data_IF_434833167255
#
_entry.id   IF_434833167255
#
_cell.length_a   1.000
_cell.length_b   1.000
_cell.length_c   1.000
_cell.angle_alpha   90.00
_cell.angle_beta   90.00
_cell.angle_gamma   90.00
#
_symmetry.space_group_name_H-M   'P 1'
#
loop_
_entity.id
_entity.type
_entity.pdbx_description
1 polymer ?
#
# COMPACT_ATOMS: atom_id res chain seq x y z
N UNK A 1 -33.30 18.55 27.11
CA UNK A 1 -33.01 17.47 25.98
C UNK A 1 -31.96 17.72 25.11
N UNK A 2 -30.88 16.75 25.11
CA UNK A 2 -30.06 16.39 23.77
C UNK A 2 -30.16 16.48 23.08
N UNK A 3 -30.11 17.10 22.53
CA UNK A 3 -30.30 16.64 20.52
C UNK A 3 -28.73 15.54 20.23
N UNK A 4 -29.47 14.26 20.12
CA UNK A 4 -28.11 13.67 19.61
C UNK A 4 -27.84 14.05 18.28
N UNK A 5 -27.45 14.79 17.79
CA UNK A 5 -26.95 14.74 16.49
C UNK A 5 -26.76 13.74 15.71
N UNK A 6 -27.52 12.42 15.16
CA UNK A 6 -27.22 11.52 14.71
C UNK A 6 -26.23 11.64 13.41
N UNK A 7 -25.81 12.29 12.99
CA UNK A 7 -24.75 13.01 12.12
C UNK A 7 -23.61 12.28 12.06
N UNK A 8 -23.16 11.13 10.88
CA UNK A 8 -21.83 10.82 10.88
C UNK A 8 -21.05 11.62 10.01
N UNK A 9 -19.81 11.83 10.56
CA UNK A 9 -18.65 12.60 10.26
C UNK A 9 -18.24 11.87 8.94
N UNK A 10 -17.16 12.67 8.30
CA UNK A 10 -17.05 11.67 6.94
C UNK A 10 -16.26 10.77 6.98
N UNK A 11 -14.72 10.22 8.43
CA UNK A 11 -14.39 10.13 8.81
C UNK A 11 -15.22 8.03 9.58
N UNK A 12 -16.22 8.76 10.06
CA UNK A 12 -17.42 7.26 10.40
C UNK A 12 -17.77 6.59 8.77
N UNK A 13 -18.54 7.94 7.99
CA UNK A 13 -18.80 6.83 7.06
C UNK A 13 -17.89 6.02 6.31
N UNK A 14 -16.34 6.42 6.11
CA UNK A 14 -15.63 6.28 5.48
C UNK A 14 -15.04 4.91 6.36
N UNK A 15 -14.97 4.99 7.56
CA UNK A 15 -14.68 3.94 8.60
C UNK A 15 -15.72 2.79 8.62
N UNK A 16 -17.07 3.12 8.25
CA UNK A 16 -18.17 1.56 8.68
C UNK A 16 -17.74 1.35 7.37
N UNK A 17 -17.83 1.77 5.87
CA UNK A 17 -17.66 1.32 4.19
C UNK A 17 -16.62 0.59 4.51
N UNK A 18 -15.26 0.75 4.84
CA UNK A 18 -14.37 0.15 4.75
C UNK A 18 -14.64 -1.37 5.61
N UNK A 19 -14.98 -0.77 6.93
CA UNK A 19 -15.30 -2.20 8.36
C UNK A 19 -16.33 -2.86 7.36
N UNK A 20 -17.74 -2.51 6.78
CA UNK A 20 -18.25 -3.22 6.08
C UNK A 20 -17.52 -4.29 4.48
N UNK A 21 -16.92 -3.76 3.81
CA UNK A 21 -16.32 -4.80 3.10
C UNK A 21 -15.31 -5.82 3.19
N UNK A 22 -14.77 -5.16 4.14
CA UNK A 22 -13.64 -6.43 5.22
C UNK A 22 -14.63 -7.40 5.38
N UNK A 23 -15.30 -7.55 6.11
CA UNK A 23 -16.65 -8.38 6.69
C UNK A 23 -17.62 -9.20 5.34
N UNK A 24 -17.25 -8.22 4.43
CA UNK A 24 -18.49 -8.94 3.11
C UNK A 24 -17.44 -10.23 2.65
N UNK A 25 -15.76 -9.85 2.44
CA UNK A 25 -15.07 -10.29 2.35
C UNK A 25 -14.87 -11.75 3.17
N UNK A 26 -14.46 -11.71 4.43
CA UNK A 26 -14.69 -12.77 5.68
C UNK A 26 -15.72 -13.29 5.08
N UNK A 27 -16.69 -12.91 4.96
CA UNK A 27 -18.18 -14.00 4.70
C UNK A 27 -18.20 -14.68 3.94
N UNK A 28 -17.36 -14.42 2.46
CA UNK A 28 -17.85 -14.74 1.51
C UNK A 28 -16.82 -15.85 0.52
N UNK A 29 -15.43 -15.06 1.82
CA UNK A 29 -14.09 -15.95 0.98
C UNK A 29 -13.37 -16.93 2.10
N UNK A 30 -13.07 -18.22 1.96
CA UNK A 30 -12.76 -19.17 2.53
C UNK A 30 -10.96 -18.87 3.00
N UNK A 31 -10.11 -18.13 2.22
CA UNK A 31 -8.85 -17.40 2.48
C UNK A 31 -8.56 -16.07 2.11
N UNK A 32 -9.23 -15.45 2.96
CA UNK A 32 -8.42 -14.14 2.78
C UNK A 32 -7.24 -13.61 3.18
N UNK A 33 -6.61 -12.38 2.62
CA UNK A 33 -5.04 -12.38 3.33
C UNK A 33 -5.25 -11.05 3.21
N UNK A 34 -4.47 -10.21 3.85
CA UNK A 34 -4.35 -8.88 3.85
C UNK A 34 -3.06 -8.45 3.81
N UNK A 35 -2.90 -7.87 2.22
CA UNK A 35 -1.11 -7.32 2.42
C UNK A 35 -0.76 -6.09 3.09
N UNK A 36 0.22 -6.09 3.85
CA UNK A 36 0.62 -5.34 4.79
C UNK A 36 2.10 -5.26 4.79
N UNK A 37 2.35 -3.75 4.19
CA UNK A 37 3.83 -3.39 4.04
C UNK A 37 4.23 -2.53 4.95
N UNK A 38 3.46 -2.19 6.21
CA UNK A 38 4.10 -1.13 6.80
C UNK A 38 3.48 0.20 6.82
N UNK A 39 3.49 0.93 5.59
CA UNK A 39 3.08 2.04 4.73
C UNK A 39 1.72 2.51 6.21
N UNK A 40 1.63 3.83 5.79
CA UNK A 40 0.59 4.60 6.13
C UNK A 40 -0.70 4.26 5.84
N UNK A 41 -1.57 3.71 4.50
CA UNK A 41 -2.64 3.46 3.94
C UNK A 41 -2.66 2.02 4.53
N UNK A 42 -1.87 0.68 4.98
CA UNK A 42 -2.08 -0.44 5.04
C UNK A 42 -1.78 -0.23 6.78
N UNK A 43 -1.65 0.40 7.36
CA UNK A 43 -1.47 0.40 8.71
C UNK A 43 -3.05 1.06 8.98
N UNK A 44 -3.75 1.71 8.69
CA UNK A 44 -4.69 2.32 8.63
C UNK A 44 -6.04 0.72 8.08
N UNK A 45 -5.87 0.50 7.34
CA UNK A 45 -6.24 -1.20 6.70
C UNK A 45 -6.26 -2.11 7.90
N UNK A 46 -4.65 -2.28 8.43
CA UNK A 46 -4.93 -3.47 9.60
C UNK A 46 -5.21 -3.27 10.81
N UNK A 47 -5.80 -1.85 11.33
CA UNK A 47 -6.75 -1.00 12.32
C UNK A 47 -8.34 -1.09 12.03
N UNK A 48 -8.80 -1.09 10.44
CA UNK A 48 -10.38 -1.22 10.42
C UNK A 48 -10.40 -2.84 10.28
N UNK A 49 -9.62 -3.75 9.91
CA UNK A 49 -9.71 -5.25 10.03
C UNK A 49 -9.65 -5.45 11.66
N UNK A 50 -9.07 -4.80 12.26
CA UNK A 50 -8.90 -4.71 14.10
C UNK A 50 -10.35 -4.66 14.70
N UNK A 51 -10.79 -3.52 13.86
CA UNK A 51 -12.21 -2.97 14.43
C UNK A 51 -13.55 -3.75 13.83
N UNK A 52 -13.01 -4.27 12.99
CA UNK A 52 -14.35 -5.31 12.00
C UNK A 52 -14.40 -6.16 12.89
N UNK A 53 -13.35 -7.00 13.40
CA UNK A 53 -13.78 -8.35 13.86
C UNK A 53 -13.50 -8.18 15.42
N UNK A 54 -13.52 -7.26 16.36
CA UNK A 54 -13.51 -6.75 17.24
C UNK A 54 -14.77 -7.76 17.96
N UNK A 55 -14.94 -8.24 19.23
CA UNK A 55 -13.48 -8.80 20.20
C UNK A 55 -13.13 -9.85 19.67
N UNK A 56 -12.99 -10.44 19.06
CA UNK A 56 -12.54 -11.82 18.14
C UNK A 56 -10.99 -11.12 17.35
N UNK A 57 -10.49 -11.95 17.33
CA UNK A 57 -8.79 -12.15 16.61
C UNK A 57 -9.30 -11.75 14.94
N UNK A 58 -8.54 -11.02 14.36
CA UNK A 58 -8.31 -11.10 12.70
C UNK A 58 -8.83 -12.52 12.61
N UNK A 59 -9.25 -13.04 11.20
CA UNK A 59 -9.40 -13.83 11.15
C UNK A 59 -8.81 -14.74 9.87
N UNK A 60 -7.50 -13.66 9.32
CA UNK A 60 -6.96 -14.07 8.06
C UNK A 60 -5.53 -13.73 8.97
N UNK A 61 -4.40 -14.12 7.51
CA UNK A 61 -3.10 -13.79 7.75
C UNK A 61 -3.10 -12.21 7.50
N UNK A 62 -1.64 -11.57 7.47
CA UNK A 62 -1.06 -10.54 6.95
C UNK A 62 -0.01 -10.86 5.89
N UNK A 63 0.11 -10.39 5.14
CA UNK A 63 1.07 -10.60 4.19
C UNK A 63 1.92 -9.50 3.21
N UNK A 64 3.28 -9.73 3.42
CA UNK A 64 4.12 -8.86 3.18
C UNK A 64 4.96 -9.21 1.76
N UNK A 65 5.28 -8.69 0.61
CA UNK A 65 6.15 -8.84 -0.18
C UNK A 65 7.23 -8.10 -0.11
N UNK A 66 8.10 -8.92 0.58
CA UNK A 66 9.63 -8.39 0.81
C UNK A 66 10.57 -8.61 -0.25
N UNK A 67 11.31 -7.07 -0.35
CA UNK A 67 12.40 -7.23 -1.75
C UNK A 67 13.62 -6.98 -1.20
N UNK A 68 13.73 -7.10 0.31
CA UNK A 68 15.06 -6.81 0.92
C UNK A 68 15.61 -5.31 0.23
N UNK A 69 14.96 -4.66 0.16
CA UNK A 69 15.49 -3.22 -0.26
C UNK A 69 14.13 -1.93 0.56
N UNK A 70 13.94 -2.51 1.32
CA UNK A 70 12.92 -1.95 2.21
C UNK A 70 13.70 -0.98 3.49
N UNK A 71 12.69 0.36 4.12
CA UNK A 71 13.52 0.98 5.03
C UNK A 71 13.36 0.45 6.17
N UNK A 72 14.33 0.36 6.98
CA UNK A 72 14.31 -0.32 8.35
C UNK A 72 13.38 -0.06 9.32
N UNK A 73 12.78 1.53 9.05
CA UNK A 73 12.18 2.28 9.96
C UNK A 73 10.20 1.56 9.65
N UNK A 74 10.33 1.54 8.57
CA UNK A 74 9.08 0.84 8.28
C UNK A 74 9.49 -0.94 8.60
N UNK A 75 10.47 -1.28 8.42
CA UNK A 75 10.11 -3.20 8.89
C UNK A 75 10.56 -2.92 10.40
N UNK A 76 10.92 -2.24 10.99
CA UNK A 76 10.93 -2.83 12.19
C UNK A 76 9.73 -2.06 12.66
N UNK A 77 8.90 -0.91 12.62
CA UNK A 77 7.42 -0.84 12.79
C UNK A 77 6.46 -1.93 12.23
N UNK A 78 6.78 -2.61 11.50
CA UNK A 78 5.84 -4.00 10.81
C UNK A 78 6.03 -4.86 11.65
N UNK A 79 7.76 -5.63 12.42
CA UNK A 79 7.36 -6.27 13.32
C UNK A 79 7.07 -6.49 14.26
N UNK A 80 7.21 -5.18 14.88
CA UNK A 80 6.38 -4.57 16.20
C UNK A 80 4.87 -4.77 16.22
N UNK A 81 4.57 -4.26 15.21
CA UNK A 81 2.73 -4.35 15.07
C UNK A 81 2.00 -5.10 15.03
N UNK A 82 3.20 -6.42 13.80
CA UNK A 82 2.60 -7.67 13.75
C UNK A 82 2.38 -8.43 14.98
N UNK A 83 3.62 -8.25 15.53
CA UNK A 83 3.47 -8.97 17.11
C UNK A 83 2.57 -8.23 18.06
N UNK A 84 2.65 -7.17 18.17
CA UNK A 84 1.49 -6.85 19.30
C UNK A 84 0.15 -7.10 19.07
N UNK A 85 -0.15 -7.14 17.79
CA UNK A 85 -1.30 -7.74 17.32
C UNK A 85 -1.96 -9.15 17.62
N UNK A 86 -0.64 -10.41 17.56
CA UNK A 86 -0.86 -11.08 17.30
C UNK A 86 -1.01 -11.58 15.97
N UNK A 87 -1.03 -10.55 15.27
CA UNK A 87 -1.59 -11.62 13.67
C UNK A 87 -0.56 -12.11 13.35
N UNK A 88 -1.00 -13.15 11.94
CA UNK A 88 0.21 -14.29 11.46
C UNK A 88 0.92 -13.21 10.31
N UNK A 89 1.86 -13.41 10.55
CA UNK A 89 2.55 -12.41 9.14
C UNK A 89 3.37 -13.66 8.87
N UNK A 90 3.07 -13.60 6.98
CA UNK A 90 3.70 -14.21 6.00
C UNK A 90 4.51 -13.54 4.99
N UNK A 91 5.70 -13.96 4.90
CA UNK A 91 7.24 -13.03 4.31
C UNK A 91 7.11 -13.56 2.57
N UNK A 92 6.92 -13.00 1.85
CA UNK A 92 7.09 -13.39 0.71
C UNK A 92 8.28 -12.60 0.05
N UNK A 93 9.18 -13.48 -0.26
CA UNK A 93 10.71 -13.00 -0.41
C UNK A 93 10.84 -12.90 -1.98
N UNK A 94 11.18 -11.96 -2.46
CA UNK A 94 11.80 -11.52 -3.48
C UNK A 94 12.73 -12.02 -3.70
N UNK A 95 13.53 -12.28 -2.90
CA UNK A 95 14.92 -12.13 -2.91
C UNK A 95 15.52 -14.13 -3.00
N UNK A 96 14.01 -14.71 -2.66
CA UNK A 96 13.83 -16.28 -2.62
C UNK A 96 13.49 -16.02 -4.38
N UNK A 97 12.52 -15.61 -4.69
CA UNK A 97 11.90 -15.82 -6.29
C UNK A 97 13.09 -15.59 -7.54
N UNK A 98 14.33 -14.77 -6.95
CA UNK A 98 15.86 -14.22 -7.38
C UNK A 98 16.21 -15.35 -7.60
N UNK A 99 16.53 -16.65 -6.68
CA UNK A 99 17.42 -17.63 -6.11
C UNK A 99 17.16 -19.02 -6.44
N UNK A 100 15.61 -18.63 -7.12
CA UNK A 100 14.59 -20.02 -7.62
C UNK A 100 14.55 -19.73 -9.21
N UNK A 101 15.85 -18.72 -9.38
CA UNK A 101 15.27 -17.96 -11.27
C UNK A 101 13.93 -17.83 -12.02
N UNK A 102 12.67 -17.04 -10.87
CA UNK A 102 11.59 -17.18 -11.33
C UNK A 102 11.46 -15.53 -11.52
N UNK A 103 12.46 -14.68 -11.13
CA UNK A 103 12.65 -13.57 -11.94
C UNK A 103 14.19 -13.18 -11.30
N UNK A 104 14.45 -12.04 -12.21
CA UNK A 104 16.05 -11.45 -12.48
C UNK A 104 16.49 -10.47 -11.86
N UNK A 105 17.46 -10.37 -11.13
CA UNK A 105 17.44 -8.81 -10.28
C UNK A 105 18.14 -8.24 -11.74
N UNK A 106 17.26 -6.82 -11.92
CA UNK A 106 17.45 -5.91 -12.36
C UNK A 106 18.96 -5.20 -12.69
N UNK A 107 20.08 -5.04 -13.41
CA UNK A 107 21.04 -4.29 -13.48
C UNK A 107 20.81 -2.40 -14.21
N UNK A 108 21.85 -1.73 -13.65
CA UNK A 108 21.99 -0.54 -14.28
C UNK A 108 21.49 0.39 -13.13
N UNK A 109 21.27 2.13 -13.85
CA UNK A 109 21.69 2.87 -12.99
C UNK A 109 19.61 3.14 -12.46
N UNK A 110 18.83 2.79 -12.95
CA UNK A 110 17.68 2.49 -12.74
C UNK A 110 17.02 0.92 -12.11
N UNK A 111 17.73 0.42 -11.90
CA UNK A 111 17.20 -1.18 -11.12
C UNK A 111 17.05 -1.47 -10.11
N UNK A 112 15.57 -1.92 -9.87
CA UNK A 112 14.56 -1.77 -8.67
C UNK A 112 13.67 -3.07 -9.26
N UNK A 113 13.80 -3.63 -7.72
CA UNK A 113 12.90 -4.87 -6.89
C UNK A 113 11.65 -4.57 -6.88
N UNK A 114 10.62 -3.53 -7.69
CA UNK A 114 9.45 -3.10 -7.36
C UNK A 114 8.87 -4.02 -8.59
N UNK A 115 9.58 -4.16 -9.78
CA UNK A 115 8.98 -4.88 -10.72
C UNK A 115 8.23 -6.11 -10.63
N UNK A 116 9.16 -7.07 -9.55
CA UNK A 116 9.88 -8.16 -9.55
C UNK A 116 9.18 -8.80 -8.20
N UNK A 117 8.15 -8.11 -7.71
CA UNK A 117 7.06 -7.97 -6.69
C UNK A 117 5.90 -9.06 -7.11
N UNK A 118 5.45 -8.48 -8.60
CA UNK A 118 4.19 -9.01 -9.07
C UNK A 118 4.41 -10.70 -9.38
N UNK A 119 5.31 -10.90 -9.41
CA UNK A 119 5.56 -12.98 -9.92
C UNK A 119 6.12 -13.63 -7.79
N UNK A 120 6.48 -12.59 -7.36
CA UNK A 120 6.47 -13.38 -6.24
C UNK A 120 5.23 -13.41 -5.55
N UNK A 121 4.38 -11.90 -5.66
CA UNK A 121 3.00 -12.11 -4.91
C UNK A 121 2.28 -13.19 -5.72
N UNK A 122 2.09 -13.25 -6.74
CA UNK A 122 1.47 -14.13 -7.58
C UNK A 122 1.53 -15.50 -6.73
N UNK A 123 3.37 -15.97 -7.15
CA UNK A 123 3.69 -16.82 -6.52
C UNK A 123 3.05 -17.29 -4.86
N UNK A 124 3.37 -16.60 -4.05
CA UNK A 124 2.73 -16.71 -2.46
C UNK A 124 0.89 -16.70 -2.68
N UNK A 125 0.40 -15.78 -3.66
CA UNK A 125 -1.23 -16.53 -3.49
C UNK A 125 -1.80 -17.82 -4.02
N UNK A 126 -0.53 -18.33 -5.03
CA UNK A 126 -0.78 -19.67 -5.52
C UNK A 126 -0.18 -20.75 -4.27
N UNK A 127 0.88 -20.53 -3.78
CA UNK A 127 1.13 -21.28 -2.33
C UNK A 127 -0.10 -21.43 -1.42
N UNK A 128 -0.35 -20.26 -0.88
CA UNK A 128 -1.23 -20.28 -0.13
C UNK A 128 -2.82 -20.33 -0.31
N UNK A 129 -3.33 -20.71 -1.57
CA UNK A 129 -4.55 -20.51 -1.65
C UNK A 129 -5.46 -19.16 -1.66
N UNK A 130 -4.81 -18.09 -1.59
CA UNK A 130 -5.65 -17.37 -1.28
C UNK A 130 -6.70 -16.46 -2.31
N UNK A 131 -7.63 -16.43 -1.76
CA UNK A 131 -9.00 -16.46 -2.76
C UNK A 131 -9.59 -15.06 -2.88
N UNK A 132 -9.12 -14.49 -1.64
CA UNK A 132 -8.91 -12.46 -1.87
C UNK A 132 -7.83 -12.08 -1.14
N UNK A 133 -7.43 -11.18 -1.87
CA UNK A 133 -6.42 -10.30 -1.16
C UNK A 133 -6.24 -8.57 -0.93
N UNK A 134 -6.32 -7.79 0.24
CA UNK A 134 -6.57 -6.93 0.79
C UNK A 134 -5.58 -5.53 0.50
N UNK A 135 -5.96 -4.81 -0.43
CA UNK A 135 -4.74 -3.94 -0.96
C UNK A 135 -5.37 -2.38 -0.18
N UNK A 136 -4.55 -1.35 0.53
CA UNK A 136 -4.45 -0.13 0.66
C UNK A 136 -4.24 0.58 -0.40
N UNK A 137 -4.85 0.20 -1.80
CA UNK A 137 -4.66 1.04 -3.02
C UNK A 137 -5.55 2.06 -2.60
N UNK A 138 -6.12 3.17 -3.22
CA UNK A 138 -7.09 4.21 -3.29
C UNK A 138 -7.01 5.26 -4.67
N UNK A 139 -8.18 5.54 -4.89
CA UNK A 139 -8.50 6.18 -6.50
C UNK A 139 -7.84 7.45 -6.18
N UNK A 140 -7.55 8.32 -5.29
CA UNK A 140 -7.08 9.94 -5.38
C UNK A 140 -5.46 9.44 -5.73
N UNK A 141 -4.66 8.39 -5.07
CA UNK A 141 -3.55 8.17 -5.05
C UNK A 141 -2.66 8.36 -6.48
N UNK A 142 -3.41 7.92 -7.97
CA UNK A 142 -3.36 8.20 -9.12
C UNK A 142 -4.52 8.19 -10.10
N UNK A 143 -4.13 8.88 -11.02
CA UNK A 143 -5.25 9.26 -12.48
C UNK A 143 -5.67 7.54 -12.78
N UNK A 144 -4.96 6.81 -13.26
CA UNK A 144 -4.92 5.23 -13.11
C UNK A 144 -6.58 4.64 -12.40
N UNK A 145 -5.72 4.83 -11.18
CA UNK A 145 -6.87 4.22 -10.00
C UNK A 145 -8.28 4.66 -9.62
N UNK A 146 -8.00 6.06 -11.00
CA UNK A 146 -9.15 6.42 -10.39
C UNK A 146 -11.30 5.71 -11.27
N UNK A 147 -10.57 4.91 -12.09
CA UNK A 147 -11.46 4.19 -12.58
C UNK A 147 -11.77 2.56 -11.68
N UNK A 148 -10.94 2.51 -10.84
CA UNK A 148 -10.91 1.19 -9.90
C UNK A 148 -12.17 0.89 -9.00
N UNK A 149 -12.72 -0.30 -9.31
CA UNK A 149 -13.42 -1.15 -8.81
C UNK A 149 -13.15 -1.31 -6.61
N UNK A 150 -14.02 -1.32 -5.81
CA UNK A 150 -13.39 -1.56 -4.50
C UNK A 150 -13.24 -3.61 -4.42
N UNK A 151 -14.30 -4.11 -5.58
CA UNK A 151 -13.66 -5.62 -5.71
C UNK A 151 -13.31 -5.54 -7.09
N UNK A 152 -11.93 -6.22 -7.75
CA UNK A 152 -11.72 -6.38 -8.84
C UNK A 152 -10.84 -7.94 -9.13
N UNK A 153 -11.20 -8.46 -9.82
CA UNK A 153 -11.68 -9.93 -10.33
C UNK A 153 -10.47 -9.97 -11.44
N UNK A 154 -9.96 -11.06 -10.90
CA UNK A 154 -8.01 -11.78 -11.36
C UNK A 154 -8.53 -12.96 -11.90
N UNK A 155 -8.22 -13.51 -12.80
CA UNK A 155 -8.37 -15.31 -13.67
C UNK A 155 -7.41 -16.10 -12.79
N UNK A 156 -7.46 -17.23 -13.54
CA UNK A 156 -6.19 -17.97 -12.44
C UNK A 156 -4.78 -18.23 -12.56
N UNK A 157 -4.45 -16.87 -13.60
CA UNK A 157 -2.97 -16.74 -13.81
C UNK A 157 -3.23 -15.29 -13.33
N UNK A 158 -4.10 -14.82 -12.40
CA UNK A 158 -3.49 -13.17 -11.69
C UNK A 158 -4.06 -12.07 -12.87
N UNK A 159 -4.46 -12.72 -13.92
CA UNK A 159 -4.28 -11.60 -14.90
C UNK A 159 -5.94 -10.62 -14.82
N UNK A 160 -5.50 -9.49 -14.78
CA UNK A 160 -6.93 -8.87 -15.22
C UNK A 160 -7.87 -8.79 -16.92
N UNK A 161 -8.67 -9.05 -16.53
CA UNK A 161 -10.17 -8.90 -17.85
C UNK A 161 -10.72 -7.89 -17.02
N UNK A 162 -11.29 -6.20 -18.20
CA UNK A 162 -11.98 -5.59 -17.58
C UNK A 162 -13.79 -5.95 -18.33
N UNK A 163 -13.76 -6.93 -18.95
CA UNK A 163 -14.77 -7.86 -19.41
C UNK A 163 -15.69 -8.95 -17.92
N UNK A 164 -14.53 -9.19 -17.21
CA UNK A 164 -14.85 -9.87 -16.06
C UNK A 164 -15.20 -9.13 -14.50
N UNK A 165 -15.06 -7.63 -14.87
CA UNK A 165 -15.38 -6.50 -13.36
C UNK A 165 -17.03 -6.50 -13.60
N UNK A 166 -17.47 -6.23 -12.76
CA UNK A 166 -19.19 -6.41 -11.96
C UNK A 166 -19.00 -4.82 -11.85
N UNK A 167 -20.53 -4.56 -11.96
CA UNK A 167 -21.09 -3.12 -11.26
C UNK A 167 -21.10 -3.50 -9.52
N UNK A 168 -20.94 -2.42 -8.93
CA UNK A 168 -20.85 -2.18 -7.70
C UNK A 168 -21.98 -1.26 -7.35
N UNK A 169 -23.29 -1.97 -7.22
CA UNK A 169 -24.30 -1.03 -6.75
C UNK A 169 -24.74 -0.89 -4.85
N UNK A 170 -25.28 0.16 -4.94
CA UNK A 170 -25.36 0.71 -3.21
C UNK A 170 -23.53 0.08 -2.54
N UNK A 171 -23.83 -0.86 -1.54
CA UNK A 171 -23.08 -1.50 -0.70
C UNK A 171 -22.82 -2.90 -1.04
N UNK A 172 -23.57 -3.44 -1.83
CA UNK A 172 -23.79 -4.94 -2.10
C UNK A 172 -22.62 -5.58 -3.38
N UNK A 173 -21.73 -5.97 -2.83
CA UNK A 173 -21.05 -7.04 -3.95
C UNK A 173 -21.06 -8.16 -4.58
N UNK A 174 -20.66 -8.32 -5.77
CA UNK A 174 -20.73 -9.50 -6.35
C UNK A 174 -19.50 -10.53 -6.57
N UNK A 175 -19.10 -11.40 -5.09
CA UNK A 175 -18.00 -11.89 -4.83
C UNK A 175 -17.50 -12.81 -5.46
N UNK A 176 -18.76 -13.69 -6.16
CA UNK A 176 -18.65 -15.32 -6.62
C UNK A 176 -17.49 -15.57 -7.63
N UNK A 177 -16.57 -16.09 -7.24
CA UNK A 177 -15.42 -16.65 -8.14
C UNK A 177 -15.65 -17.71 -8.35
N UNK A 178 -14.93 -18.14 -9.62
CA UNK A 178 -14.36 -19.63 -10.08
C UNK A 178 -13.45 -20.69 -9.20
N UNK A 179 -13.03 -21.58 -8.87
CA UNK A 179 -11.85 -22.24 -8.75
C UNK A 179 -10.78 -21.71 -9.30
N UNK A 180 -9.82 -21.37 -8.44
CA UNK A 180 -8.56 -20.91 -9.28
C UNK A 180 -8.54 -18.96 -9.36
N UNK A 181 -10.29 -19.16 -9.32
CA UNK A 181 -9.67 -17.53 -9.76
C UNK A 181 -9.38 -16.70 -7.93
N UNK A 182 -9.30 -15.56 -8.39
CA UNK A 182 -9.00 -14.34 -7.00
C UNK A 182 -9.49 -13.01 -7.29
N UNK A 183 -9.97 -12.63 -5.77
CA UNK A 183 -10.30 -11.28 -5.97
C UNK A 183 -8.54 -10.06 -5.46
N UNK A 184 -8.68 -8.96 -5.60
CA UNK A 184 -8.26 -7.96 -5.00
C UNK A 184 -9.51 -6.87 -4.63
N UNK A 185 -9.11 -6.74 -3.41
CA UNK A 185 -10.22 -5.82 -2.38
C UNK A 185 -9.16 -4.47 -2.06
N UNK A 186 -9.96 -3.15 -2.01
CA UNK A 186 -9.50 -2.21 -1.91
C UNK A 186 -10.26 -1.85 -0.64
N UNK A 187 -10.73 -1.78 0.56
CA UNK A 187 -11.51 -1.30 1.94
C UNK A 187 -11.30 0.09 1.32
N UNK A 188 -10.34 1.02 1.45
CA UNK A 188 -9.66 2.45 1.40
C UNK A 188 -10.01 3.14 -0.15
N UNK A 189 -10.95 2.50 -1.23
CA UNK A 189 -10.80 2.98 -2.56
C UNK A 189 -11.41 4.58 -2.21
N UNK A 190 -12.54 4.91 -1.26
CA UNK A 190 -13.24 6.28 -1.53
C UNK A 190 -12.27 7.09 -0.38
N UNK A 191 -11.06 6.77 0.56
CA UNK A 191 -10.80 7.63 1.20
C UNK A 191 -9.30 8.74 0.49
N UNK A 192 -9.44 9.84 0.99
CA UNK A 192 -8.39 10.53 0.49
C UNK A 192 -6.91 10.51 1.24
N UNK A 193 -5.76 11.28 0.86
CA UNK A 193 -4.81 11.01 1.77
C UNK A 193 -5.09 11.95 2.62
N UNK A 194 -5.77 12.73 2.56
CA UNK A 194 -5.81 14.03 4.06
C UNK A 194 -7.57 12.98 4.87
N UNK A 195 -7.96 12.27 4.85
CA UNK A 195 -8.59 11.00 5.31
C UNK A 195 -7.79 10.31 6.27
N UNK A 196 -7.13 9.54 5.39
CA UNK A 196 -5.95 8.71 6.03
C UNK A 196 -5.12 9.50 7.28
N UNK A 197 -4.53 10.73 7.12
CA UNK A 197 -3.93 11.26 8.08
C UNK A 197 -4.81 11.66 9.33
N UNK A 198 -5.62 12.28 8.67
CA UNK A 198 -7.18 12.63 9.80
C UNK A 198 -7.27 11.60 10.63
N UNK A 199 -7.49 10.60 10.11
CA UNK A 199 -7.55 9.29 10.98
C UNK A 199 -6.74 8.56 11.31
N UNK A 200 -5.55 8.50 10.94
CA UNK A 200 -4.01 8.35 11.61
C UNK A 200 -4.40 9.08 12.87
N UNK A 201 -4.98 10.54 13.03
CA UNK A 201 -4.50 11.51 14.08
C UNK A 201 -5.80 11.40 15.17
N UNK A 202 -7.20 11.39 14.40
CA UNK A 202 -8.21 10.86 15.29
C UNK A 202 -8.25 9.11 15.82
N UNK A 203 -7.95 8.41 15.72
CA UNK A 203 -7.11 6.71 16.39
C UNK A 203 -5.96 7.07 17.32
N UNK A 204 -5.13 7.99 16.51
CA UNK A 204 -3.81 7.88 17.67
C UNK A 204 -2.93 6.65 17.42
N UNK A 205 -2.96 6.47 15.93
CA UNK A 205 -2.20 5.34 15.24
C UNK A 205 -0.55 5.78 15.12
N UNK A 206 0.24 4.67 15.99
CA UNK A 206 1.62 5.01 15.44
C UNK A 206 1.78 4.84 13.84
N UNK A 207 3.23 5.44 13.22
CA UNK A 207 3.52 4.94 12.34
C UNK A 207 5.04 5.21 12.24
N UNK A 208 5.79 4.43 11.52
CA UNK A 208 6.92 4.87 10.96
C UNK A 208 7.52 6.06 11.40
N UNK A 209 8.97 6.57 12.07
CA UNK A 209 9.55 8.03 11.82
C UNK A 209 9.54 8.48 10.67
N UNK A 210 9.83 7.93 9.26
CA UNK A 210 10.47 8.13 8.26
C UNK A 210 9.42 9.15 7.43
N UNK A 211 8.06 8.89 8.00
CA UNK A 211 7.48 9.81 7.71
C UNK A 211 6.73 11.02 8.14
N UNK A 212 7.62 11.29 8.91
CA UNK A 212 8.15 12.85 9.78
C UNK A 212 9.58 13.44 9.22
N UNK A 213 9.22 14.57 9.17
CA UNK A 213 10.75 15.02 8.99
C UNK A 213 11.85 14.68 9.69
N UNK A 214 13.34 14.55 9.47
CA UNK A 214 14.07 14.07 9.48
C UNK A 214 15.61 14.31 8.67
N UNK A 215 16.35 14.37 9.60
CA UNK A 215 17.94 14.49 8.23
C UNK A 215 18.45 13.17 7.96
N UNK A 216 18.26 13.26 6.42
CA UNK A 216 18.90 12.13 5.81
C UNK A 216 19.80 12.71 4.26
N UNK A 217 20.63 11.57 4.17
CA UNK A 217 21.93 12.00 3.20
C UNK A 217 21.16 11.61 2.33
N UNK A 218 20.90 12.33 1.33
CA UNK A 218 20.45 11.96 -0.26
C UNK A 218 21.00 12.53 -1.30
N UNK A 219 20.54 12.21 -2.78
CA UNK A 219 21.26 12.48 -3.34
C UNK A 219 19.71 12.84 -4.56
N UNK A 220 20.14 13.52 -5.59
CA UNK A 220 19.02 14.08 -6.66
C UNK A 220 19.46 13.27 -7.88
N UNK A 221 18.34 13.02 -8.46
CA UNK A 221 18.44 12.18 -9.69
C UNK A 221 16.99 12.34 -10.57
N UNK A 222 16.98 12.79 -11.21
CA UNK A 222 16.06 13.12 -12.21
C UNK A 222 14.93 14.34 -11.57
N UNK A 223 15.51 15.26 -10.26
CA UNK A 223 14.61 16.00 -9.56
C UNK A 223 13.69 15.27 -8.32
N UNK A 224 13.96 13.96 -8.22
CA UNK A 224 13.86 13.39 -7.12
C UNK A 224 15.02 13.46 -5.75
N UNK A 225 14.32 13.66 -4.73
CA UNK A 225 15.83 13.15 -3.85
C UNK A 225 15.47 11.53 -3.59
N UNK A 226 16.80 10.67 -3.61
CA UNK A 226 17.01 9.60 -3.30
C UNK A 226 17.49 9.26 -2.04
N UNK A 227 17.26 8.46 -0.95
CA UNK A 227 17.99 7.78 -0.21
C UNK A 227 19.72 7.49 -0.41
N UNK A 228 20.64 7.31 0.37
CA UNK A 228 21.80 7.16 0.30
C UNK A 228 22.05 5.88 0.70
N UNK A 229 21.62 5.29 0.42
CA UNK A 229 21.26 3.72 1.04
C UNK A 229 22.27 2.39 -0.19
N UNK A 230 22.61 1.67 0.48
CA UNK A 230 23.15 0.31 -0.02
C UNK A 230 22.73 -0.37 -1.20
N UNK A 231 21.18 0.04 -1.68
CA UNK A 231 20.19 -0.41 -2.60
C UNK A 231 20.04 0.35 -3.59
N UNK A 232 20.17 1.31 -3.92
CA UNK A 232 20.23 2.38 -4.32
C UNK A 232 21.66 2.51 -5.27
N UNK A 233 21.27 2.27 -6.68
CA UNK A 233 22.72 2.26 -7.22
C UNK A 233 23.08 3.62 -8.12
N UNK A 234 23.62 4.26 -6.63
CA UNK A 234 23.97 5.39 -7.20
C UNK A 234 25.29 6.16 -7.64
N UNK A 235 25.41 6.77 -8.75
CA UNK A 235 26.29 7.30 -9.77
C UNK A 235 27.07 8.23 -9.17
N UNK A 236 28.42 8.36 -9.39
CA UNK A 236 29.74 9.49 -9.60
C UNK A 236 29.36 10.34 -9.24
N UNK A 237 28.70 11.11 -10.40
CA UNK A 237 28.32 12.55 -10.34
C UNK A 237 27.33 12.67 -9.66
N UNK A 238 26.57 11.80 -9.04
CA UNK A 238 25.37 11.93 -8.15
C UNK A 238 26.02 11.98 -6.50
N UNK A 239 26.15 13.88 -6.40
CA UNK A 239 26.23 14.12 -4.86
C UNK A 239 25.70 13.88 -4.11
N UNK A 240 26.19 13.35 -3.16
CA UNK A 240 25.47 13.40 -1.29
C UNK A 240 25.70 14.41 -1.03
N UNK A 241 24.23 14.83 -0.28
CA UNK A 241 24.20 16.02 0.87
C UNK A 241 23.06 15.78 1.92
N UNK A 242 23.17 16.45 3.13
CA UNK A 242 22.32 15.90 3.53
C UNK A 242 20.87 16.78 3.97
N UNK A 243 19.53 16.36 4.26
CA UNK A 243 18.58 17.20 3.77
C UNK A 243 17.32 16.88 5.02
N UNK A 244 16.71 17.72 5.17
CA UNK A 244 15.77 17.72 6.02
C UNK A 244 14.53 16.88 5.12
N UNK A 245 14.09 16.13 4.97
CA UNK A 245 12.99 15.36 4.61
C UNK A 245 12.45 14.66 5.10
N UNK A 246 11.49 14.14 4.87
CA UNK A 246 10.14 13.22 4.90
C UNK A 246 9.90 12.33 3.61
N UNK A 247 8.90 11.35 3.62
CA UNK A 247 8.80 10.41 2.86
C UNK A 247 6.91 10.62 2.86
N UNK A 248 6.51 11.00 1.97
CA UNK A 248 4.69 10.75 1.63
C UNK A 248 4.06 9.24 1.44
N UNK A 249 5.14 9.01 0.22
CA UNK A 249 4.81 7.13 -0.24
C UNK A 249 6.25 6.50 0.57
N UNK A 250 5.85 5.44 1.21
CA UNK A 250 6.90 4.16 1.08
C UNK A 250 7.17 2.86 0.30
N UNK A 251 7.93 2.39 -0.44
CA UNK A 251 8.28 1.42 -0.49
C UNK A 251 9.50 0.84 -1.20
N UNK A 252 10.42 0.55 -1.99
CA UNK A 252 11.35 0.22 -2.26
C UNK A 252 12.56 1.58 -1.42
N UNK A 253 14.01 1.59 -1.13
CA UNK A 253 14.74 2.42 -1.15
C UNK A 253 15.45 2.95 -2.27
N UNK A 254 15.23 1.87 -3.16
CA UNK A 254 15.96 2.26 -4.68
C UNK A 254 14.82 2.94 -5.23
N UNK A 255 13.59 2.79 -5.31
CA UNK A 255 13.00 3.84 -6.20
C UNK A 255 11.94 5.10 -5.36
N UNK A 256 12.13 4.75 -3.93
CA UNK A 256 11.20 6.16 -3.08
C UNK A 256 11.77 7.51 -3.02
N UNK A 257 11.00 8.44 -3.20
CA UNK A 257 11.65 9.74 -3.35
C UNK A 257 11.41 10.15 -2.49
N UNK A 258 12.15 10.85 -1.57
CA UNK A 258 11.88 11.73 -0.48
C UNK A 258 11.66 13.12 -1.19
N UNK A 259 10.87 13.69 0.16
CA UNK A 259 10.10 15.51 0.03
C UNK A 259 11.09 16.23 0.87
N UNK A 260 11.70 17.32 0.63
CA UNK A 260 12.00 18.23 1.70
C UNK A 260 10.75 18.65 2.42
N UNK A 261 10.87 18.68 3.49
CA UNK A 261 10.22 19.12 4.68
C UNK A 261 10.61 19.56 6.34
N UNK A 262 10.54 20.31 6.57
CA UNK A 262 10.23 20.53 8.34
C UNK A 262 9.10 19.92 9.28
N UNK A 263 8.52 18.98 8.41
CA UNK A 263 7.03 18.57 9.39
C UNK A 263 7.48 17.42 10.35
N UNK A 264 7.72 17.44 11.22
CA UNK A 264 7.94 16.84 12.33
C UNK A 264 7.07 15.83 13.33
N UNK A 265 5.62 16.60 13.30
CA UNK A 265 4.59 16.31 13.16
C UNK A 265 3.60 16.12 12.80
N UNK A 266 2.34 15.21 13.54
CA UNK A 266 1.17 14.70 12.86
C UNK A 266 0.22 16.08 11.99
N UNK A 267 0.44 16.98 12.85
CA UNK A 267 -0.64 18.19 12.74
C UNK A 267 0.21 18.94 11.40
N UNK A 268 1.79 18.92 11.57
CA UNK A 268 2.44 19.36 10.47
C UNK A 268 2.65 18.70 9.53
N UNK A 269 2.58 17.39 9.23
CA UNK A 269 1.91 16.98 8.10
C UNK A 269 0.83 17.40 7.61
N UNK A 270 -0.03 17.40 8.39
CA UNK A 270 -1.64 17.63 7.71
C UNK A 270 -1.90 18.56 7.15
N UNK A 271 -0.96 19.42 7.80
CA UNK A 271 -1.03 20.92 7.15
C UNK A 271 -0.32 21.29 5.72
N UNK A 272 0.75 20.18 5.89
CA UNK A 272 1.74 20.53 4.80
C UNK A 272 0.79 19.90 3.77
N UNK A 273 0.35 19.04 3.94
CA UNK A 273 -0.56 18.08 2.77
C UNK A 273 -1.85 18.68 2.16
N UNK A 274 -2.50 19.66 3.37
CA UNK A 274 -3.80 20.45 3.10
C UNK A 274 -3.55 21.60 2.26
N UNK A 275 -2.19 22.24 1.87
CA UNK A 275 -1.84 22.89 1.19
C UNK A 275 -1.10 22.69 -0.32
N UNK A 276 -0.67 21.27 -0.63
CA UNK A 276 -0.40 20.83 -1.86
C UNK A 276 -0.91 20.70 -2.73
N UNK A 277 -1.25 20.85 -4.08
CA UNK A 277 -1.25 20.69 -5.65
C UNK A 277 -1.41 19.08 -6.15
N UNK A 278 -0.09 18.71 -5.72
CA UNK A 278 0.22 17.19 -6.31
C UNK A 278 -0.04 16.19 -5.79
N UNK A 279 -0.09 15.23 -6.56
CA UNK A 279 -0.86 13.70 -5.92
C UNK A 279 0.56 12.57 -5.48
N UNK A 280 0.36 12.10 -4.56
CA UNK A 280 1.10 11.35 -3.80
C UNK A 280 1.76 10.70 -4.12
N UNK A 281 1.94 9.98 -5.47
CA UNK A 281 2.52 9.45 -6.09
C UNK A 281 3.22 10.05 -7.15
N UNK A 282 3.10 10.99 -8.06
CA UNK A 282 3.16 11.80 -8.85
C UNK A 282 4.45 12.21 -8.52
N UNK A 283 4.87 12.82 -6.70
CA UNK A 283 5.46 13.73 -6.52
C UNK A 283 6.66 12.63 -6.33
N UNK A 284 6.61 11.30 -5.68
CA UNK A 284 7.49 10.42 -4.67
C UNK A 284 8.02 9.22 -5.74
N UNK A 285 7.28 8.47 -6.62
CA UNK A 285 8.08 7.59 -6.98
C UNK A 285 8.27 7.65 -8.51
N UNK A 286 9.27 6.92 -8.70
CA UNK A 286 10.44 7.06 -10.17
C UNK A 286 9.81 6.02 -11.19
N UNK A 287 9.13 5.33 -11.06
CA UNK A 287 8.80 4.18 -11.76
C UNK A 287 7.51 4.21 -12.18
N UNK A 288 7.01 5.33 -11.23
CA UNK A 288 5.37 6.01 -12.32
C UNK A 288 5.67 6.76 -13.30
N UNK A 289 7.04 7.76 -13.36
CA UNK A 289 6.61 8.47 -13.99
C UNK A 289 7.25 8.02 -15.83
N UNK A 290 7.22 6.98 -15.66
CA UNK A 290 7.39 5.73 -17.26
C UNK A 290 6.17 6.12 -18.01
N UNK A 291 5.16 6.58 -17.97
CA UNK A 291 3.82 6.46 -18.66
C UNK A 291 2.89 6.17 -18.13
N UNK A 292 1.41 6.74 -18.93
CA UNK A 292 -0.06 6.65 -18.00
C UNK A 292 -0.11 4.77 -18.69
N UNK A 293 0.60 4.65 -19.98
CA UNK A 293 0.28 2.98 -19.97
C UNK A 293 0.76 2.18 -19.09
N UNK A 294 2.21 2.76 -18.83
CA UNK A 294 2.60 1.36 -17.79
C UNK A 294 2.04 1.19 -16.83
N UNK A 295 0.81 1.66 -16.26
CA UNK A 295 0.51 0.92 -14.78
C UNK A 295 -1.21 0.41 -15.32
N UNK A 296 -1.44 0.39 -16.37
CA UNK A 296 -2.76 -0.04 -17.23
C UNK A 296 -2.06 -1.92 -17.24
N UNK A 297 -0.73 -1.04 -18.08
CA UNK A 297 -0.35 -2.89 -18.39
C UNK A 297 0.41 -3.82 -16.90
N UNK A 298 0.94 -3.24 -15.99
CA UNK A 298 1.01 -3.55 -14.86
C UNK A 298 -0.36 -4.15 -13.82
N UNK A 299 -1.18 -3.51 -14.54
CA UNK A 299 -2.45 -4.04 -13.86
C UNK A 299 -2.79 -5.50 -14.51
N UNK A 300 -2.27 -5.55 -16.12
CA UNK A 300 -2.87 -6.86 -16.46
C UNK A 300 -2.16 -7.63 -15.97
N UNK A 301 -0.93 -7.58 -15.42
CA UNK A 301 0.46 -8.09 -15.43
C UNK A 301 -0.13 -9.21 -13.99
N UNK A 302 -1.23 -7.88 -12.81
CA UNK A 302 -1.56 -8.68 -11.53
C UNK A 302 -0.69 -7.99 -10.58
N UNK A 303 -0.33 -7.00 -10.71
CA UNK A 303 0.77 -5.99 -9.46
C UNK A 303 -0.24 -5.72 -8.81
N UNK A 304 -1.48 -5.65 -9.73
CA UNK A 304 -2.82 -4.55 -8.00
C UNK A 304 -3.11 -5.43 -7.92
#
# INVERSE_FOLDING_TARGET
MQRSDYLLSQLDVLEAESIHIIREVAAEFERPVLLFSGGKDSIVMLHLAKKAFWPAPIPFPVMHVDTGHNFPEVIEFRDRRVAELGVRLIVASVQESIDKGRVVEETGKWASRNRLQTTTLLDAIEEHRFDAAFGGARRDEEKARAKERVVSFRDDFGQWDPKNQRPELWNLYNTRIRQGEHVRVFPLSNWTELDVWDYIRREQLEIPSIYFAHTRRVFERDGMLLADSPYANRQEDEPVFEAMVRYRTVGDASCTGAIKSTATTLDEVIAEIAATRITERGQTRADDRTSEAAMEDRKKEGYF
#
